data_IF_004352247108
#
_entry.id   IF_004352247108
#
_cell.length_a   1.000
_cell.length_b   1.000
_cell.length_c   1.000
_cell.angle_alpha   90.00
_cell.angle_beta   90.00
_cell.angle_gamma   90.00
#
_symmetry.space_group_name_H-M   'P 1'
#
loop_
_entity.id
_entity.type
_entity.pdbx_description
1 polymer ?
#
# COMPACT_ATOMS: atom_id res chain seq x y z
N UNK A 1 -17.50 3.59 -8.11
CA UNK A 1 -17.03 2.90 -9.39
C UNK A 1 -16.26 3.59 -10.78
N UNK A 2 -16.41 4.94 -11.37
CA UNK A 2 -15.58 5.98 -12.12
C UNK A 2 -14.31 6.12 -11.30
N UNK A 3 -14.52 6.83 -10.15
CA UNK A 3 -13.42 7.24 -9.49
C UNK A 3 -12.16 6.30 -8.84
N UNK A 4 -12.94 5.26 -8.54
CA UNK A 4 -12.39 3.92 -8.41
C UNK A 4 -10.82 3.65 -9.24
N UNK A 5 -11.86 3.83 -10.65
CA UNK A 5 -10.65 3.16 -11.14
C UNK A 5 -10.27 4.06 -11.68
N UNK A 6 -10.22 5.40 -11.96
CA UNK A 6 -9.27 6.42 -12.54
C UNK A 6 -7.93 6.53 -11.31
N UNK A 7 -8.44 6.05 -9.66
CA UNK A 7 -7.37 7.04 -8.75
C UNK A 7 -6.55 5.69 -8.57
N UNK A 8 -7.22 4.33 -9.49
CA UNK A 8 -6.16 2.99 -9.51
C UNK A 8 -5.06 3.10 -10.56
N UNK A 9 -5.47 4.00 -11.65
CA UNK A 9 -4.21 3.91 -12.58
C UNK A 9 -3.36 5.19 -12.16
N UNK A 10 -3.99 6.38 -11.67
CA UNK A 10 -3.18 7.30 -11.23
C UNK A 10 -2.22 7.21 -10.18
N UNK A 11 -2.54 6.60 -9.40
CA UNK A 11 -1.50 5.82 -8.31
C UNK A 11 -0.36 5.28 -8.70
N UNK A 12 -0.62 4.12 -9.88
CA UNK A 12 0.39 3.24 -10.44
C UNK A 12 1.21 4.56 -11.38
N UNK A 13 0.99 5.40 -12.05
CA UNK A 13 1.18 6.18 -12.73
C UNK A 13 2.22 7.41 -12.03
N UNK A 14 1.40 7.74 -10.80
CA UNK A 14 2.73 8.25 -9.71
C UNK A 14 3.95 7.69 -9.21
N UNK A 15 3.53 6.62 -8.51
CA UNK A 15 4.72 5.87 -8.72
C UNK A 15 5.87 5.79 -9.40
N UNK A 16 5.67 5.56 -10.47
CA UNK A 16 6.41 5.54 -11.53
C UNK A 16 7.35 6.35 -11.60
N UNK A 17 6.67 8.12 -12.12
CA UNK A 17 7.02 9.33 -11.84
C UNK A 17 8.28 9.58 -10.46
N UNK A 18 7.60 8.98 -9.60
CA UNK A 18 7.82 9.60 -8.39
C UNK A 18 9.79 8.78 -7.96
N UNK A 19 9.80 7.30 -8.76
CA UNK A 19 10.60 6.36 -8.81
C UNK A 19 11.75 6.83 -9.49
N UNK A 20 11.20 7.45 -11.01
CA UNK A 20 12.35 7.90 -11.93
C UNK A 20 13.14 9.61 -11.17
N UNK A 21 12.05 10.95 -11.36
CA UNK A 21 12.58 11.45 -10.30
C UNK A 21 13.40 11.04 -8.90
N UNK A 22 13.35 10.06 -8.19
CA UNK A 22 14.00 10.25 -7.06
C UNK A 22 15.53 9.53 -7.65
N UNK A 23 15.41 8.52 -8.51
CA UNK A 23 16.34 7.53 -9.06
C UNK A 23 17.37 9.12 -9.90
N UNK A 24 16.60 10.02 -10.29
CA UNK A 24 17.19 11.20 -11.37
C UNK A 24 17.84 11.96 -10.37
N UNK A 25 17.43 12.40 -9.17
CA UNK A 25 17.99 13.46 -7.72
C UNK A 25 19.41 12.16 -7.30
N UNK A 26 19.10 10.94 -7.56
CA UNK A 26 20.39 10.03 -6.65
C UNK A 26 21.60 10.17 -7.79
N UNK A 27 21.13 9.77 -9.24
CA UNK A 27 22.12 9.77 -9.99
C UNK A 27 22.82 11.35 -10.19
N UNK A 28 22.38 12.34 -10.19
CA UNK A 28 23.01 13.84 -10.01
C UNK A 28 23.76 13.70 -8.71
N UNK A 29 23.27 13.68 -7.77
CA UNK A 29 24.41 13.37 -6.34
C UNK A 29 25.90 12.96 -6.60
N UNK A 30 25.06 11.35 -6.92
CA UNK A 30 26.28 10.33 -7.08
C UNK A 30 27.52 11.21 -8.52
N UNK A 31 26.93 11.53 -9.43
CA UNK A 31 27.80 12.44 -10.77
C UNK A 31 28.31 13.07 -9.68
N UNK A 32 27.91 13.88 -8.71
CA UNK A 32 28.93 15.38 -7.78
C UNK A 32 30.44 14.06 -7.04
N UNK A 33 29.89 13.24 -6.66
CA UNK A 33 30.50 11.98 -5.68
C UNK A 33 31.72 11.18 -6.56
N UNK A 34 32.82 11.08 -6.53
CA UNK A 34 33.91 10.66 -7.49
C UNK A 34 33.49 8.71 -7.03
N UNK A 35 34.67 8.30 -8.39
CA UNK A 35 33.95 6.57 -8.60
C UNK A 35 33.34 5.68 -8.00
N UNK A 36 34.37 5.85 -6.82
CA UNK A 36 34.20 4.42 -5.50
C UNK A 36 32.55 5.20 -4.82
N UNK A 37 32.76 6.48 -4.58
CA UNK A 37 31.21 6.92 -3.78
C UNK A 37 29.52 6.59 -4.51
N UNK A 38 30.27 7.01 -6.20
CA UNK A 38 29.15 6.75 -6.79
C UNK A 38 28.07 5.43 -6.94
N UNK A 39 28.84 4.26 -7.15
CA UNK A 39 28.34 2.81 -7.13
C UNK A 39 27.84 2.78 -5.50
N UNK A 40 27.94 3.01 -4.49
CA UNK A 40 27.69 3.04 -3.03
C UNK A 40 26.13 4.02 -2.93
N UNK A 41 26.46 5.00 -3.63
CA UNK A 41 25.08 5.94 -3.33
C UNK A 41 24.33 5.30 -4.44
N UNK A 42 24.34 5.34 -5.85
CA UNK A 42 23.28 4.48 -6.86
C UNK A 42 22.83 3.49 -5.98
N UNK A 43 23.20 2.07 -4.92
CA UNK A 43 23.04 1.19 -4.41
C UNK A 43 22.16 1.52 -3.23
N UNK A 44 22.64 2.34 -1.95
CA UNK A 44 22.40 2.61 -0.89
C UNK A 44 20.76 3.92 -1.77
N UNK A 45 20.36 4.87 -2.34
CA UNK A 45 19.67 5.54 -3.03
C UNK A 45 18.64 4.73 -3.68
N UNK A 46 19.00 3.52 -4.34
CA UNK A 46 17.54 2.78 -4.57
C UNK A 46 16.87 2.05 -3.61
N UNK A 47 17.38 1.45 -2.64
CA UNK A 47 17.47 1.10 -1.63
C UNK A 47 16.35 2.18 -1.07
N UNK A 48 16.79 3.10 -0.40
CA UNK A 48 16.39 4.18 -0.09
C UNK A 48 14.95 4.67 -0.02
N UNK A 49 14.83 4.66 -1.55
CA UNK A 49 13.78 4.94 -2.59
C UNK A 49 12.88 4.16 -2.26
N UNK A 50 13.33 2.99 -2.55
CA UNK A 50 12.24 1.70 -2.28
C UNK A 50 11.58 1.46 -1.44
N UNK A 51 12.33 2.23 -0.27
CA UNK A 51 11.56 1.28 1.40
C UNK A 51 10.62 2.62 1.70
N UNK A 52 11.01 3.87 1.09
CA UNK A 52 10.34 5.46 1.47
C UNK A 52 9.35 5.25 0.62
N UNK A 53 9.31 5.07 -1.00
CA UNK A 53 8.20 4.86 -1.86
C UNK A 53 6.92 4.30 -1.25
N UNK A 54 7.77 2.73 -1.10
CA UNK A 54 7.43 1.63 -0.56
C UNK A 54 5.66 2.21 0.95
N UNK A 55 6.68 2.67 1.74
CA UNK A 55 5.94 3.34 2.99
C UNK A 55 4.58 4.80 2.85
N UNK A 56 5.09 5.11 1.97
CA UNK A 56 4.17 6.07 1.65
C UNK A 56 2.99 5.37 0.42
N UNK A 57 3.31 4.85 -0.45
CA UNK A 57 2.42 3.80 -1.03
C UNK A 57 1.67 2.93 -0.16
N UNK A 58 2.31 2.43 0.66
CA UNK A 58 1.15 1.34 1.49
C UNK A 58 -0.20 2.10 2.27
N UNK A 59 0.20 3.47 2.77
CA UNK A 59 -0.23 4.39 3.76
C UNK A 59 -1.63 5.04 2.39
N UNK A 60 -1.32 5.38 1.48
CA UNK A 60 -2.49 5.93 0.49
C UNK A 60 -3.19 4.72 0.13
N UNK A 61 -2.65 3.27 -0.22
CA UNK A 61 -3.55 2.19 -1.09
C UNK A 61 -4.19 1.90 0.00
N UNK A 62 -3.58 1.75 1.60
CA UNK A 62 -4.72 1.72 3.09
C UNK A 62 -5.85 2.28 3.04
N UNK A 63 -5.46 3.57 2.82
CA UNK A 63 -7.22 4.65 2.74
C UNK A 63 -7.89 4.62 1.99
N UNK A 64 -7.49 3.34 0.49
CA UNK A 64 -8.51 3.80 -0.32
C UNK A 64 -9.08 2.74 -0.16
N UNK A 65 -8.21 1.45 -0.05
CA UNK A 65 -8.86 -0.31 0.00
C UNK A 65 -9.31 -0.53 1.61
N UNK A 66 -9.29 0.04 2.89
CA UNK A 66 -9.56 0.46 3.58
C UNK A 66 -11.01 0.89 3.99
N UNK A 67 -11.42 1.79 3.19
CA UNK A 67 -12.66 2.74 3.45
C UNK A 67 -13.56 2.07 1.97
N UNK A 68 -12.87 1.23 0.62
CA UNK A 68 -14.01 0.85 -0.15
C UNK A 68 -13.96 -0.62 0.05
N UNK A 69 -12.36 -1.68 0.10
CA UNK A 69 -12.80 -2.65 0.29
C UNK A 69 -12.63 -3.49 1.62
N UNK A 70 -12.61 -2.90 2.95
CA UNK A 70 -12.45 -3.45 4.11
C UNK A 70 -14.01 -2.95 4.48
N UNK A 71 -14.58 -2.00 4.28
CA UNK A 71 -15.62 -1.03 4.71
C UNK A 71 -16.74 -2.10 4.18
N UNK A 72 -16.69 -2.64 2.42
CA UNK A 72 -17.84 -3.16 2.32
C UNK A 72 -17.48 -4.87 2.81
N UNK A 73 -16.58 -5.33 2.49
CA UNK A 73 -16.52 -7.06 2.83
C UNK A 73 -16.25 -7.45 4.54
N UNK A 74 -16.04 -6.25 5.40
CA UNK A 74 -16.30 -6.38 7.04
C UNK A 74 -17.46 -4.96 6.93
N UNK A 75 -18.41 -5.19 6.59
CA UNK A 75 -19.76 -4.95 6.73
C UNK A 75 -20.04 -5.80 7.85
N UNK A 76 -20.61 -5.40 8.93
CA UNK A 76 -20.40 -6.28 10.09
C UNK A 76 -21.89 -6.86 10.01
N UNK A 77 -21.68 -7.62 9.24
CA UNK A 77 -23.10 -8.49 8.84
C UNK A 77 -22.66 -10.11 8.28
N UNK A 78 -21.37 -10.47 9.24
CA UNK A 78 -21.17 -11.84 9.59
C UNK A 78 -22.28 -11.98 10.65
N UNK A 79 -23.53 -12.61 10.28
CA UNK A 79 -24.25 -13.65 11.15
C UNK A 79 -23.39 -14.28 12.37
N UNK A 80 -23.30 -13.58 13.45
CA UNK A 80 -22.90 -14.38 14.95
C UNK A 80 -23.29 -15.73 14.70
N UNK A 81 -22.70 -16.78 14.77
CA UNK A 81 -23.33 -18.16 14.69
C UNK A 81 -24.08 -18.20 16.25
N UNK A 82 -25.15 -18.27 16.57
CA UNK A 82 -25.70 -18.14 17.28
C UNK A 82 -26.60 -20.04 17.52
N UNK A 83 -25.69 -20.96 18.13
CA UNK A 83 -26.20 -21.84 18.07
C UNK A 83 -27.63 -22.24 19.27
N UNK A 84 -28.39 -23.22 18.39
CA UNK A 84 -29.99 -23.19 18.33
C UNK A 84 -29.65 -24.01 19.52
N UNK A 85 -29.67 -23.33 20.87
CA UNK A 85 -29.77 -24.11 21.97
C UNK A 85 -31.50 -24.73 22.25
N UNK A 86 -31.67 -26.03 21.99
CA UNK A 86 -32.81 -26.77 22.23
C UNK A 86 -33.09 -26.70 23.54
N UNK A 87 -33.55 -25.85 24.34
CA UNK A 87 -34.09 -26.08 25.56
C UNK A 87 -35.10 -27.22 25.37
N UNK A 88 -34.53 -28.81 25.71
CA UNK A 88 -35.44 -29.84 25.50
C UNK A 88 -36.35 -29.29 27.14
N UNK A 89 -37.27 -29.04 26.89
CA UNK A 89 -38.63 -29.01 27.48
C UNK A 89 -38.74 -30.44 28.33
N UNK A 90 -38.18 -30.53 28.77
CA UNK A 90 -37.87 -31.98 29.94
C UNK A 90 -39.50 -31.44 30.81
N UNK A 91 -40.70 -31.71 30.07
CA UNK A 91 -41.88 -31.81 30.52
C UNK A 91 -41.77 -32.71 31.26
N UNK A 92 -42.40 -33.33 32.36
CA UNK A 92 -42.90 -34.07 33.27
C UNK A 92 -42.40 -34.23 34.73
#
# INVERSE_FOLDING_TARGET
AYVANTLSFLRVAAFSLNHVALAIAVFTLAGMMGQTGHWITVVLGNVFILVMEGAIVAIQVLRLEYYEGFSRFFSGDGREFRPLTLRTSQAS
#
